data_IF_854034420417
#
_entry.id   IF_854034420417
#
_cell.length_a   1.000
_cell.length_b   1.000
_cell.length_c   1.000
_cell.angle_alpha   90.00
_cell.angle_beta   90.00
_cell.angle_gamma   90.00
#
_symmetry.space_group_name_H-M   'P 1'
#
loop_
_entity.id
_entity.type
_entity.pdbx_description
1 polymer ?
#
# COMPACT_ATOMS: atom_id res chain seq x y z
N UNK A 1 9.14 20.22 -2.02
CA UNK A 1 9.16 19.29 -3.47
C UNK A 1 9.69 18.31 -3.78
N UNK A 2 9.68 17.08 -3.23
CA UNK A 2 10.96 16.18 -4.56
C UNK A 2 9.65 15.37 -5.10
N UNK A 3 10.10 15.27 -6.38
CA UNK A 3 9.68 13.94 -7.31
C UNK A 3 10.15 12.66 -7.50
N UNK A 4 9.15 11.86 -6.70
CA UNK A 4 9.76 10.51 -7.48
C UNK A 4 9.11 9.75 -8.75
N UNK A 5 10.44 9.30 -9.45
CA UNK A 5 9.85 8.37 -10.69
C UNK A 5 9.51 7.15 -9.78
N UNK A 6 8.67 6.52 -10.51
CA UNK A 6 7.87 5.45 -10.43
C UNK A 6 7.70 4.41 -10.89
N UNK A 7 8.30 3.43 -10.89
CA UNK A 7 8.24 2.10 -12.37
C UNK A 7 7.84 1.23 -11.90
N UNK A 8 6.93 0.53 -12.96
CA UNK A 8 6.55 -0.87 -12.64
C UNK A 8 6.60 -1.70 -13.99
N UNK A 9 7.95 -2.57 -13.50
CA UNK A 9 9.01 -3.54 -14.73
C UNK A 9 8.64 -4.68 -14.78
N UNK A 10 8.40 -5.35 -15.80
CA UNK A 10 8.21 -6.48 -15.83
C UNK A 10 9.65 -7.55 -15.80
N UNK A 11 9.38 -9.08 -15.10
CA UNK A 11 10.67 -9.76 -15.25
C UNK A 11 11.45 -10.09 -16.30
N UNK A 12 10.71 -9.72 -17.41
CA UNK A 12 11.73 -9.50 -18.58
C UNK A 12 12.71 -8.03 -18.51
N UNK A 13 12.36 -7.55 -18.00
CA UNK A 13 13.17 -5.84 -17.42
C UNK A 13 12.38 -4.72 -18.78
N UNK A 14 11.36 -5.14 -19.69
CA UNK A 14 10.27 -4.45 -19.82
C UNK A 14 10.15 -3.18 -19.11
N UNK A 15 9.85 -2.27 -19.07
CA UNK A 15 9.04 -1.03 -18.77
C UNK A 15 7.53 -1.27 -18.36
N UNK A 16 6.45 -1.81 -17.47
CA UNK A 16 5.18 -1.57 -18.04
C UNK A 16 4.42 -0.45 -17.41
N UNK A 17 4.83 0.95 -16.64
CA UNK A 17 4.44 1.95 -16.51
C UNK A 17 5.15 2.62 -15.79
N UNK A 18 5.21 3.97 -15.84
CA UNK A 18 6.12 5.03 -15.53
C UNK A 18 4.70 6.00 -15.32
N UNK A 19 5.01 6.13 -14.04
CA UNK A 19 4.72 8.06 -13.24
C UNK A 19 5.12 8.60 -12.51
N UNK A 20 5.11 9.35 -12.79
CA UNK A 20 5.31 10.56 -11.36
C UNK A 20 4.79 11.01 -10.29
N UNK A 21 5.26 11.14 -8.93
CA UNK A 21 4.63 11.19 -7.86
C UNK A 21 5.39 12.62 -7.32
N UNK A 22 4.45 13.39 -6.86
CA UNK A 22 4.72 14.31 -5.89
C UNK A 22 4.72 14.05 -4.71
N UNK A 23 5.93 14.11 -3.91
CA UNK A 23 5.82 13.76 -2.38
C UNK A 23 5.71 14.53 -1.57
N UNK A 24 4.66 15.65 -1.89
CA UNK A 24 4.71 16.73 -0.76
C UNK A 24 4.02 16.24 1.07
N UNK A 25 4.20 14.98 0.97
CA UNK A 25 3.63 14.18 2.33
C UNK A 25 4.14 12.82 1.99
N UNK A 26 4.60 12.17 3.51
CA UNK A 26 4.52 10.26 3.66
C UNK A 26 3.43 10.41 3.20
N UNK A 27 2.76 9.02 2.28
CA UNK A 27 1.89 8.33 1.78
C UNK A 27 1.94 7.46 1.07
N UNK A 28 0.79 6.39 0.97
CA UNK A 28 0.32 5.26 -0.32
C UNK A 28 -0.26 6.08 -1.55
N UNK A 29 0.68 6.03 -2.84
CA UNK A 29 0.24 6.10 -3.62
C UNK A 29 -0.41 5.22 -4.91
N UNK A 30 -0.91 5.14 -5.69
CA UNK A 30 -1.48 4.46 -6.88
C UNK A 30 -0.63 4.46 -8.16
N UNK A 31 -0.48 3.24 -8.55
CA UNK A 31 -0.20 2.84 -10.19
C UNK A 31 -1.00 2.19 -11.30
N UNK A 32 -1.62 3.02 -11.70
CA UNK A 32 -2.53 2.70 -13.04
C UNK A 32 -2.11 1.57 -13.96
N UNK A 33 -2.02 0.03 -14.65
CA UNK A 33 -1.02 -0.34 -15.50
C UNK A 33 -2.49 -1.59 -15.80
N UNK A 34 -2.16 -1.87 -16.91
CA UNK A 34 -2.71 -3.24 -17.93
C UNK A 34 -1.99 -4.25 -18.07
N UNK A 35 -1.51 -5.01 -16.77
CA UNK A 35 -0.97 -6.42 -17.35
C UNK A 35 -2.05 -7.57 -16.54
N UNK A 36 -1.51 -9.08 -17.39
CA UNK A 36 -2.61 -10.39 -16.94
C UNK A 36 -2.02 -10.46 -15.14
N UNK A 37 -3.11 -11.47 -14.99
CA UNK A 37 -3.17 -11.79 -13.65
C UNK A 37 -1.77 -12.31 -12.93
N UNK A 38 -1.05 -12.38 -12.01
CA UNK A 38 -0.31 -12.94 -11.66
C UNK A 38 1.21 -12.94 -12.20
N UNK A 39 1.05 -12.23 -13.24
CA UNK A 39 2.42 -11.07 -13.86
C UNK A 39 3.49 -10.57 -12.63
N UNK A 40 4.67 -11.67 -12.49
CA UNK A 40 5.54 -10.87 -12.27
C UNK A 40 6.91 -10.03 -12.51
N UNK A 41 7.32 -9.04 -11.41
CA UNK A 41 7.85 -8.02 -11.92
C UNK A 41 8.37 -7.34 -10.73
N UNK A 42 8.95 -5.98 -10.81
CA UNK A 42 8.93 -5.19 -9.64
C UNK A 42 9.05 -3.41 -9.76
N UNK A 43 8.15 -2.80 -8.67
CA UNK A 43 8.41 -1.63 -8.31
C UNK A 43 9.73 -0.73 -8.59
N UNK A 44 10.07 -0.11 -9.06
CA UNK A 44 11.36 0.92 -8.85
C UNK A 44 10.79 2.31 -8.51
N UNK A 45 11.60 2.90 -7.29
CA UNK A 45 11.11 4.06 -7.04
C UNK A 45 12.67 4.90 -7.34
N UNK A 46 12.93 6.34 -8.20
CA UNK A 46 13.72 6.99 -8.08
C UNK A 46 13.13 8.68 -7.83
N UNK A 47 14.04 9.00 -6.76
CA UNK A 47 14.33 10.67 -6.23
C UNK A 47 15.18 11.28 -7.28
N UNK A 48 14.21 12.37 -7.92
CA UNK A 48 15.01 13.53 -9.09
C UNK A 48 15.95 14.15 -8.20
N UNK A 49 15.66 13.99 -6.84
CA UNK A 49 16.29 15.62 -6.15
C UNK A 49 17.62 14.71 -5.60
N UNK A 50 17.81 13.54 -4.88
CA UNK A 50 18.81 13.27 -4.60
C UNK A 50 19.54 12.31 -5.08
N UNK A 51 18.50 11.24 -6.24
CA UNK A 51 18.82 10.32 -6.72
C UNK A 51 18.77 9.11 -5.81
N UNK A 52 18.50 8.85 -4.80
CA UNK A 52 18.29 7.70 -4.22
C UNK A 52 17.42 6.84 -4.85
N UNK A 53 17.34 5.63 -4.86
CA UNK A 53 16.53 4.47 -5.47
C UNK A 53 16.28 3.18 -4.60
N UNK A 54 14.93 3.00 -4.88
CA UNK A 54 14.61 1.83 -4.64
C UNK A 54 13.89 1.06 -5.43
N UNK A 55 13.83 -1.05 -5.07
CA UNK A 55 13.13 -1.73 -5.79
C UNK A 55 12.36 -2.46 -4.74
N UNK A 56 11.62 -3.16 -5.40
CA UNK A 56 10.55 -3.95 -4.59
C UNK A 56 9.92 -5.16 -5.62
N UNK A 57 9.96 -6.62 -5.70
CA UNK A 57 9.16 -7.59 -6.29
C UNK A 57 8.18 -7.50 -6.00
N UNK A 58 7.44 -7.60 -6.82
CA UNK A 58 5.92 -7.61 -6.72
C UNK A 58 5.62 -9.09 -7.68
N UNK A 59 3.91 -9.34 -7.12
CA UNK A 59 3.41 -9.60 -8.57
C UNK A 59 2.19 -9.32 -8.63
N UNK A 60 2.08 -8.08 -10.04
CA UNK A 60 0.77 -7.58 -10.32
C UNK A 60 0.08 -8.55 -10.60
N UNK A 61 -1.18 -8.34 -9.90
CA UNK A 61 -2.38 -8.77 -10.43
C UNK A 61 -3.54 -8.25 -10.92
N UNK A 62 -3.15 -8.35 -12.18
CA UNK A 62 -4.20 -7.30 -13.55
C UNK A 62 -5.61 -7.94 -13.43
N UNK A 63 -6.42 -7.63 -13.40
CA UNK A 63 -8.20 -8.05 -13.42
C UNK A 63 -8.79 -7.54 -12.84
N UNK A 64 -9.09 -6.63 -12.48
CA UNK A 64 -10.55 -5.18 -11.74
C UNK A 64 -10.52 -4.16 -12.41
N UNK A 65 -11.59 -3.74 -13.20
CA UNK A 65 -11.94 -2.32 -13.27
C UNK A 65 -11.70 -1.27 -12.24
N UNK A 66 -11.35 0.41 -12.61
CA UNK A 66 -10.66 0.91 -11.89
C UNK A 66 -11.13 1.25 -10.37
N UNK A 67 -12.30 0.97 -10.61
CA UNK A 67 -13.19 2.48 -9.61
C UNK A 67 -13.73 1.63 -8.32
N UNK A 68 -13.54 0.01 -7.83
CA UNK A 68 -14.05 -0.27 -6.45
C UNK A 68 -12.88 -1.11 -6.16
N UNK A 69 -11.65 -1.22 -6.33
CA UNK A 69 -10.63 -2.08 -5.79
C UNK A 69 -9.52 -1.24 -4.51
N UNK A 70 -9.94 -0.17 -4.32
CA UNK A 70 -9.38 0.99 -3.09
C UNK A 70 -10.30 1.52 -3.37
N UNK A 71 -10.17 2.78 -1.63
CA UNK A 71 -10.60 3.82 -1.50
C UNK A 71 -10.01 4.90 -0.67
N UNK A 72 -9.63 5.52 -0.44
CA UNK A 72 -9.19 6.32 0.68
C UNK A 72 -9.97 7.06 1.45
N UNK A 73 -9.61 7.40 2.55
CA UNK A 73 -10.98 7.64 3.51
C UNK A 73 -10.15 8.83 4.36
N UNK A 74 -10.83 9.75 4.29
CA UNK A 74 -10.81 10.82 5.53
C UNK A 74 -10.22 10.01 6.85
N UNK A 75 -9.46 11.20 7.76
CA UNK A 75 -8.66 10.64 9.05
C UNK A 75 -9.94 10.65 10.30
N UNK A 76 -10.31 9.18 10.55
CA UNK A 76 -11.30 9.29 11.56
C UNK A 76 -12.60 8.42 10.82
N UNK A 77 -12.43 8.02 9.38
CA UNK A 77 -13.76 7.89 9.02
C UNK A 77 -13.95 5.98 9.24
N UNK A 78 -12.58 5.53 9.20
CA UNK A 78 -12.46 4.24 10.14
C UNK A 78 -11.40 3.88 10.84
N UNK A 79 -11.67 2.98 11.47
CA UNK A 79 -11.06 2.90 12.67
C UNK A 79 -10.55 1.09 12.69
N UNK A 80 -9.49 0.82 13.22
CA UNK A 80 -9.48 -0.21 13.43
C UNK A 80 -8.66 -0.99 14.94
N UNK A 81 -9.84 -1.73 15.49
CA UNK A 81 -9.56 -2.59 16.93
C UNK A 81 -8.26 -3.46 16.65
N UNK A 82 -7.37 -3.29 17.20
CA UNK A 82 -5.74 -4.30 17.40
C UNK A 82 -6.38 -4.75 18.35
N UNK A 83 -6.09 -6.36 18.44
CA UNK A 83 -6.65 -7.01 19.15
C UNK A 83 -5.26 -7.49 20.66
N UNK A 84 -5.92 -7.70 21.56
CA UNK A 84 -4.87 -7.63 22.69
C UNK A 84 -3.23 -8.54 22.27
N UNK A 85 -3.63 -9.67 21.68
CA UNK A 85 -2.55 -10.67 20.94
C UNK A 85 -1.41 -10.14 20.09
N UNK A 86 -1.93 -8.49 19.64
CA UNK A 86 -0.99 -7.77 18.80
C UNK A 86 -1.49 -8.43 16.75
N UNK A 87 -1.09 -7.87 16.15
CA UNK A 87 -1.14 -7.84 14.48
C UNK A 87 -0.08 -7.74 13.84
N UNK A 88 0.28 -8.76 12.92
CA UNK A 88 1.41 -8.52 11.88
C UNK A 88 0.65 -7.03 11.33
N UNK A 89 1.68 -6.38 10.45
CA UNK A 89 1.12 -5.51 10.14
C UNK A 89 3.08 -5.59 9.06
N UNK A 90 2.27 -5.24 7.55
CA UNK A 90 3.55 -5.37 6.40
C UNK A 90 3.26 -4.57 5.58
N UNK A 91 4.93 -4.44 4.90
CA UNK A 91 4.88 -3.45 4.02
C UNK A 91 4.20 -2.84 2.82
N UNK A 92 3.51 -3.99 2.40
CA UNK A 92 2.61 -3.93 1.51
C UNK A 92 1.30 -5.13 1.58
N UNK A 93 0.45 -4.98 1.10
CA UNK A 93 -0.67 -6.37 0.60
C UNK A 93 0.32 -7.75 0.35
N UNK A 94 0.38 -9.02 1.11
CA UNK A 94 0.97 -10.00 1.17
C UNK A 94 2.30 -9.58 0.49
N UNK A 95 3.02 -8.57 1.33
CA UNK A 95 4.40 -8.29 1.52
C UNK A 95 5.02 -9.11 2.96
N UNK A 96 5.90 -8.64 2.84
CA UNK A 96 6.92 -9.18 4.21
C UNK A 96 6.33 -8.68 5.23
N UNK A 97 6.07 -9.26 6.57
CA UNK A 97 5.87 -8.18 7.59
C UNK A 97 7.14 -7.60 8.22
N UNK A 98 6.89 -6.09 8.63
CA UNK A 98 7.39 -4.74 9.11
C UNK A 98 7.82 -5.04 10.73
N UNK A 99 6.26 -4.98 11.81
CA UNK A 99 6.25 -5.05 12.67
C UNK A 99 5.29 -5.99 13.61
N UNK A 100 5.13 -6.01 14.70
CA UNK A 100 3.91 -6.40 15.61
C UNK A 100 2.61 -5.29 15.90
N UNK A 101 1.75 -4.89 15.20
CA UNK A 101 0.91 -3.82 15.82
C UNK A 101 0.33 -4.11 17.74
N UNK A 102 0.77 -3.25 18.58
CA UNK A 102 0.29 -3.02 19.89
C UNK A 102 -1.02 -3.17 19.77
N UNK A 103 -1.96 -3.53 20.67
CA UNK A 103 -3.66 -3.82 20.94
C UNK A 103 -3.94 -1.97 21.42
N UNK A 104 -4.82 -1.97 20.03
CA UNK A 104 -5.39 -0.73 20.98
C UNK A 104 -6.69 -0.22 19.62
N UNK A 105 -6.98 1.09 19.28
CA UNK A 105 -7.95 1.54 18.16
C UNK A 105 -6.70 2.38 17.50
N UNK A 106 -6.33 1.75 16.17
CA UNK A 106 -5.44 2.69 15.00
C UNK A 106 -6.82 3.54 13.81
N UNK A 107 -6.23 4.62 13.24
CA UNK A 107 -6.99 5.18 12.53
C UNK A 107 -5.86 3.95 10.93
N UNK A 108 -7.43 4.38 10.00
CA UNK A 108 -6.73 4.00 8.45
C UNK A 108 -7.64 5.14 7.70
N UNK A 109 -6.46 5.48 6.47
CA UNK A 109 -6.25 6.20 5.58
C UNK A 109 -6.68 5.50 4.05
N UNK A 110 -6.64 4.50 4.10
CA UNK A 110 -7.13 3.56 3.01
C UNK A 110 -7.40 1.96 3.28
N UNK A 111 -8.62 1.64 2.52
CA UNK A 111 -8.56 0.54 2.11
C UNK A 111 -9.01 -0.12 0.80
N UNK A 112 -8.34 -1.35 0.62
CA UNK A 112 -7.61 -2.01 -0.78
C UNK A 112 -8.40 -3.51 -0.73
N UNK A 113 -9.12 -3.68 -2.05
CA UNK A 113 -9.43 -5.62 -2.00
C UNK A 113 -8.23 -5.75 -2.84
N UNK A 114 -7.33 -6.92 -2.19
CA UNK A 114 -6.32 -7.82 -2.59
C UNK A 114 -6.49 -9.00 -2.58
N UNK A 115 -5.68 -10.03 -3.21
CA UNK A 115 -5.74 -11.30 -3.22
C UNK A 115 -7.29 -12.20 -2.30
N UNK A 116 -8.55 -11.54 -2.75
CA UNK A 116 -10.22 -11.96 -2.15
C UNK A 116 -10.38 -11.64 -1.03
N UNK A 117 -9.06 -10.69 -0.04
CA UNK A 117 -9.44 -9.97 1.35
C UNK A 117 -9.50 -8.78 1.11
N UNK A 118 -10.06 -7.55 1.92
CA UNK A 118 -9.64 -6.68 2.49
C UNK A 118 -8.19 -6.09 3.19
N UNK A 119 -7.66 -4.83 2.78
CA UNK A 119 -6.28 -4.41 3.42
C UNK A 119 -6.88 -3.07 3.79
N UNK A 120 -5.59 -2.89 4.94
CA UNK A 120 -5.72 -1.87 5.44
C UNK A 120 -4.78 -1.10 6.09
N UNK A 121 -4.85 0.50 5.40
CA UNK A 121 -3.66 1.26 5.00
C UNK A 121 -3.30 1.86 6.71
N UNK A 122 -2.52 1.90 7.59
CA UNK A 122 -2.36 2.31 9.29
C UNK A 122 -0.89 3.33 9.04
N UNK A 123 -1.48 4.72 8.91
CA UNK A 123 -0.31 5.93 8.69
C UNK A 123 0.52 5.59 9.74
N UNK A 124 1.85 5.60 9.60
CA UNK A 124 2.91 5.92 10.21
C UNK A 124 3.65 6.87 10.31
N UNK A 125 2.60 7.96 11.48
CA UNK A 125 3.21 9.20 11.66
C UNK A 125 4.66 9.98 12.29
N UNK A 126 5.42 8.76 12.83
CA UNK A 126 6.78 9.09 12.66
C UNK A 126 7.69 9.60 11.53
N UNK A 127 9.03 10.50 11.47
CA UNK A 127 9.00 11.06 10.75
C UNK A 127 10.25 10.57 9.79
N UNK A 128 9.68 10.00 8.24
CA UNK A 128 10.58 8.69 7.26
C UNK A 128 9.82 7.61 7.47
N UNK A 129 8.93 7.04 8.53
CA UNK A 129 8.43 5.62 8.42
C UNK A 129 7.43 5.51 7.05
N UNK A 130 7.20 4.44 6.45
CA UNK A 130 6.08 4.01 5.78
C UNK A 130 4.84 3.40 6.19
N UNK A 131 3.84 3.69 5.58
CA UNK A 131 2.56 3.46 6.68
C UNK A 131 2.43 1.76 6.04
N UNK A 132 1.85 1.34 7.16
CA UNK A 132 2.06 -0.25 7.36
C UNK A 132 0.58 -0.60 6.93
N UNK A 133 0.38 -2.30 6.79
CA UNK A 133 -0.59 -2.68 6.18
C UNK A 133 -1.14 -3.59 6.56
N UNK A 134 -2.04 -3.97 6.99
CA UNK A 134 -3.18 -4.68 7.92
C UNK A 134 -3.97 -5.68 7.24
N UNK A 135 -4.06 -7.05 7.26
CA UNK A 135 -5.10 -7.69 6.80
C UNK A 135 -6.47 -7.40 7.67
N UNK A 136 -7.24 -7.11 6.67
CA UNK A 136 -9.09 -7.26 7.16
C UNK A 136 -9.25 -8.39 7.92
N UNK A 137 -8.99 -9.61 8.15
CA UNK A 137 -9.52 -10.65 8.71
C UNK A 137 -9.17 -10.40 10.29
N UNK A 138 -8.09 -9.48 10.37
CA UNK A 138 -7.02 -9.85 11.35
C UNK A 138 -7.35 -8.53 12.65
N UNK A 139 -8.02 -7.90 12.26
CA UNK A 139 -8.33 -6.68 12.78
C UNK A 139 -10.25 -6.69 13.12
N UNK A 140 -10.68 -5.60 13.48
CA UNK A 140 -12.06 -5.78 14.20
C UNK A 140 -12.30 -4.25 13.58
N UNK A 141 -13.23 -3.84 12.75
CA UNK A 141 -13.28 -2.05 11.88
C UNK A 141 -14.45 -1.74 12.24
N UNK A 142 -14.37 -0.39 12.78
CA UNK A 142 -15.65 0.34 12.80
C UNK A 142 -15.73 1.80 12.15
N UNK A 143 -16.96 1.99 11.59
CA UNK A 143 -17.24 3.27 10.64
C UNK A 143 -16.90 2.98 9.63
N UNK A 144 -17.38 3.90 8.60
CA UNK A 144 -16.96 3.20 6.88
C UNK A 144 -15.54 2.49 6.38
N UNK A 145 -15.44 1.51 6.81
CA UNK A 145 -14.41 0.65 6.33
C UNK A 145 -14.10 -0.08 5.35
N UNK A 146 -15.22 -0.02 4.47
CA UNK A 146 -15.87 -1.10 3.75
C UNK A 146 -15.25 -0.24 2.27
N UNK A 147 -15.11 -0.99 1.29
CA UNK A 147 -14.80 -0.25 -0.04
C UNK A 147 -16.40 0.01 -0.66
#
# INVERSE_FOLDING_TARGET
NTTLIVQAISNNGGLIQEQSVQTDFQGAFDLQMTVNQNTPGRIEVRSQATGAFASVPVTFNGGGSPSNNFRDLPNGQCQLNVPVNGVPAFANPDGPQVRTLSAGWLPTVRVVRFGGQLWYVIPNYSANAADDWVRGGDVQASGSCGL
#
